data_IF_236941286996
#
_entry.id   IF_236941286996
#
_cell.length_a   1.000
_cell.length_b   1.000
_cell.length_c   1.000
_cell.angle_alpha   90.00
_cell.angle_beta   90.00
_cell.angle_gamma   90.00
#
_symmetry.space_group_name_H-M   'P 1'
#
loop_
_entity.id
_entity.type
_entity.pdbx_description
1 polymer ?
#
# COMPACT_ATOMS: atom_id res chain seq x y z
N UNK A 1 -23.34 19.46 29.68
CA UNK A 1 -23.20 18.99 28.35
C UNK A 1 -21.55 17.87 28.12
N UNK A 2 -22.27 16.86 28.19
CA UNK A 2 -21.08 15.82 27.96
C UNK A 2 -20.52 15.93 26.61
N UNK A 3 -19.68 16.13 26.28
CA UNK A 3 -19.30 16.21 24.86
C UNK A 3 -17.72 15.43 24.94
N UNK A 4 -18.19 13.90 24.52
CA UNK A 4 -16.65 12.87 24.69
C UNK A 4 -15.84 13.30 23.38
N UNK A 5 -14.88 14.03 24.15
CA UNK A 5 -13.88 14.40 23.10
C UNK A 5 -12.54 13.19 23.69
N UNK A 6 -13.00 12.58 22.52
CA UNK A 6 -11.82 11.15 22.80
C UNK A 6 -10.29 11.40 21.89
N UNK A 7 -9.55 11.83 22.74
CA UNK A 7 -8.65 12.34 22.19
C UNK A 7 -7.93 10.66 21.74
N UNK A 8 -7.97 10.66 20.03
CA UNK A 8 -6.99 9.64 19.80
C UNK A 8 -5.49 9.58 20.27
N UNK A 9 -5.42 8.56 20.88
CA UNK A 9 -3.73 8.61 21.39
C UNK A 9 -3.25 9.14 20.19
N UNK A 10 -2.28 9.69 20.41
CA UNK A 10 -1.52 10.17 19.29
C UNK A 10 -0.28 9.27 19.60
N UNK A 11 -0.09 8.11 19.60
CA UNK A 11 0.64 7.04 19.73
C UNK A 11 2.18 7.64 19.29
N UNK A 12 2.75 8.32 20.64
CA UNK A 12 4.33 8.97 19.74
C UNK A 12 4.97 7.54 18.92
N UNK A 13 4.05 7.78 17.69
CA UNK A 13 4.84 6.75 16.88
C UNK A 13 7.00 7.62 16.68
N UNK A 14 7.63 6.97 17.01
CA UNK A 14 9.17 7.60 17.08
C UNK A 14 9.99 6.91 15.90
N UNK A 15 9.27 6.14 15.19
CA UNK A 15 10.07 5.62 13.90
C UNK A 15 9.32 6.34 12.56
N UNK A 16 10.64 6.67 11.49
CA UNK A 16 10.54 6.66 10.40
C UNK A 16 9.57 5.49 9.32
N UNK A 17 8.63 6.26 8.68
CA UNK A 17 7.76 5.84 7.73
C UNK A 17 8.92 5.05 6.36
N UNK A 18 9.18 3.50 6.69
CA UNK A 18 9.99 3.24 5.42
C UNK A 18 9.71 3.36 4.03
N UNK A 19 10.40 3.63 3.30
CA UNK A 19 10.11 3.58 1.83
C UNK A 19 9.79 2.13 1.16
N UNK A 20 8.47 2.46 0.49
CA UNK A 20 8.23 0.68 -0.09
C UNK A 20 8.78 0.45 -1.33
N UNK A 21 9.75 1.09 -1.71
CA UNK A 21 10.58 0.98 -3.17
C UNK A 21 11.71 -0.37 -3.25
N UNK A 22 11.21 -0.89 -4.64
CA UNK A 22 12.19 -2.11 -4.73
C UNK A 22 13.22 -2.19 -5.74
N UNK A 23 13.54 -1.05 -5.55
CA UNK A 23 14.94 -0.96 -6.71
C UNK A 23 14.50 -0.14 -8.42
N UNK A 24 13.40 -1.00 -8.47
CA UNK A 24 13.18 -1.49 -9.88
C UNK A 24 12.12 0.11 -10.53
N UNK A 25 12.62 0.84 -11.31
CA UNK A 25 12.03 2.22 -11.15
C UNK A 25 11.68 2.03 -12.64
N UNK A 26 10.64 1.19 -12.42
CA UNK A 26 9.86 1.08 -14.32
C UNK A 26 8.64 1.64 -13.86
N UNK A 27 8.33 2.26 -15.01
CA UNK A 27 6.55 2.75 -14.85
C UNK A 27 5.60 2.32 -16.00
N UNK A 28 4.80 1.77 -15.20
CA UNK A 28 3.89 0.96 -16.32
C UNK A 28 2.73 1.93 -16.75
N UNK A 29 2.01 1.26 -17.97
CA UNK A 29 0.75 2.11 -18.61
C UNK A 29 0.32 2.92 -18.40
N UNK A 30 -0.56 2.96 -17.10
CA UNK A 30 -1.00 3.67 -16.26
C UNK A 30 -0.25 4.66 -15.26
N UNK A 31 0.97 4.46 -15.31
CA UNK A 31 1.67 6.03 -14.93
C UNK A 31 2.69 5.51 -13.58
N UNK A 32 2.13 4.31 -13.02
CA UNK A 32 2.31 3.63 -11.61
C UNK A 32 3.69 2.95 -11.60
N UNK A 33 4.80 3.20 -10.85
CA UNK A 33 5.61 1.89 -10.72
C UNK A 33 5.55 0.34 -10.41
N UNK A 34 6.28 -0.54 -11.53
CA UNK A 34 5.31 -1.89 -11.73
C UNK A 34 5.99 -2.47 -10.08
N UNK A 35 6.90 -1.85 -9.50
CA UNK A 35 7.74 -2.68 -7.77
C UNK A 35 6.72 -1.97 -6.81
N UNK A 36 6.95 -0.72 -6.71
CA UNK A 36 6.20 0.09 -5.10
C UNK A 36 5.00 0.37 -5.47
N UNK A 37 4.14 0.63 -6.75
CA UNK A 37 3.08 1.43 -7.07
C UNK A 37 2.90 2.31 -6.78
N UNK A 38 3.76 3.22 -6.69
CA UNK A 38 3.80 5.01 -6.72
C UNK A 38 4.11 5.44 -7.98
N UNK A 39 3.12 6.50 -7.91
CA UNK A 39 2.73 7.63 -9.10
C UNK A 39 4.58 8.21 -9.18
N UNK A 40 4.68 9.11 -10.89
CA UNK A 40 6.15 9.70 -10.78
C UNK A 40 6.40 10.85 -9.62
N UNK A 41 4.87 11.66 -9.11
CA UNK A 41 5.06 12.64 -8.38
C UNK A 41 5.17 11.96 -7.03
N UNK A 42 4.58 11.02 -6.33
CA UNK A 42 5.05 10.84 -5.16
C UNK A 42 6.68 10.22 -4.65
N UNK A 43 7.33 9.52 -6.14
CA UNK A 43 8.69 9.02 -6.05
C UNK A 43 9.42 9.74 -5.65
N UNK A 44 9.06 11.63 -6.52
CA UNK A 44 9.79 12.97 -6.02
C UNK A 44 9.93 13.43 -5.07
N UNK A 45 8.43 13.56 -4.23
CA UNK A 45 8.31 14.42 -3.19
C UNK A 45 8.13 13.11 -2.19
N UNK A 46 8.46 12.33 -1.92
CA UNK A 46 8.62 11.41 -0.75
C UNK A 46 9.35 11.93 0.81
N UNK A 47 10.49 12.22 0.01
CA UNK A 47 11.63 12.90 1.25
C UNK A 47 10.88 14.30 2.07
N UNK A 48 9.90 14.82 0.92
CA UNK A 48 9.37 15.97 1.48
C UNK A 48 7.84 15.70 1.92
N UNK A 49 7.48 14.76 2.09
CA UNK A 49 5.83 14.26 2.67
C UNK A 49 5.94 14.26 4.16
N UNK A 50 5.30 14.59 4.60
CA UNK A 50 5.13 14.47 6.37
C UNK A 50 4.26 12.80 6.38
N UNK A 51 4.55 12.44 8.21
CA UNK A 51 4.49 11.18 7.64
C UNK A 51 2.54 10.58 7.58
N UNK A 52 1.84 11.06 7.86
CA UNK A 52 0.41 11.20 7.66
C UNK A 52 0.53 10.86 5.56
N UNK A 53 0.87 11.68 5.34
CA UNK A 53 1.07 11.85 4.07
C UNK A 53 1.81 10.56 3.52
N UNK A 54 2.69 10.07 3.56
CA UNK A 54 3.54 8.36 3.49
C UNK A 54 2.68 7.91 4.03
N UNK A 55 1.83 7.56 4.77
CA UNK A 55 0.97 6.62 5.15
C UNK A 55 0.00 6.35 4.37
N UNK A 56 -0.92 7.49 3.54
CA UNK A 56 -1.89 7.78 2.74
C UNK A 56 -1.46 7.26 1.50
N UNK A 57 -0.27 7.50 0.57
CA UNK A 57 0.65 7.05 -0.63
C UNK A 57 0.88 5.55 0.10
N UNK A 58 1.39 4.80 0.60
CA UNK A 58 1.39 3.38 0.92
C UNK A 58 -0.02 2.76 1.10
N UNK A 59 -1.08 3.66 1.68
CA UNK A 59 -2.58 2.62 1.61
C UNK A 59 -3.22 2.82 0.03
N UNK A 60 -2.63 3.60 -0.93
CA UNK A 60 -3.13 3.74 -1.97
C UNK A 60 -2.42 3.05 -2.99
N UNK A 61 -0.99 2.58 -2.75
CA UNK A 61 -0.32 1.62 -3.28
C UNK A 61 -0.60 0.41 -3.42
N UNK A 62 -1.00 -0.03 -2.01
CA UNK A 62 -1.81 -1.48 -2.12
C UNK A 62 -2.72 -1.45 -2.22
N UNK A 63 -3.70 -0.14 -1.92
CA UNK A 63 -5.11 -0.28 -2.86
C UNK A 63 -4.61 -0.88 -4.80
N UNK A 64 -3.49 0.24 -5.20
CA UNK A 64 -3.33 -0.09 -6.77
C UNK A 64 -2.67 -1.58 -6.96
N UNK A 65 -2.21 -1.93 -5.87
CA UNK A 65 -1.82 -3.19 -6.23
C UNK A 65 -2.51 -4.52 -6.23
N UNK A 66 -3.78 -4.20 -5.28
CA UNK A 66 -4.79 -5.52 -5.19
C UNK A 66 -5.40 -5.20 -6.04
N UNK A 67 -6.22 -4.15 -6.48
CA UNK A 67 -6.82 -3.89 -8.13
C UNK A 67 -6.34 -4.69 -8.91
N UNK A 68 -4.75 -4.57 -9.33
CA UNK A 68 -3.45 -4.90 -10.32
C UNK A 68 -4.11 -6.45 -10.40
N UNK A 69 -3.58 -7.06 -9.10
CA UNK A 69 -4.13 -8.74 -8.84
C UNK A 69 -5.32 -9.22 -8.87
N UNK A 70 -6.38 -8.70 -8.49
CA UNK A 70 -7.53 -8.98 -9.15
C UNK A 70 -8.36 -9.12 -10.12
N UNK A 71 -7.35 -7.85 -11.44
CA UNK A 71 -7.60 -7.72 -12.81
C UNK A 71 -6.68 -8.96 -13.45
N UNK A 72 -5.77 -9.73 -12.64
CA UNK A 72 -4.94 -11.00 -13.13
C UNK A 72 -5.61 -12.14 -12.78
N UNK A 73 -6.05 -12.19 -11.74
CA UNK A 73 -6.85 -13.43 -11.70
C UNK A 73 -7.52 -13.88 -12.47
N UNK A 74 -7.21 -15.08 -13.01
CA UNK A 74 -8.15 -15.78 -14.21
C UNK A 74 -9.25 -16.34 -12.96
N UNK A 75 -10.72 -16.30 -13.43
CA UNK A 75 -11.48 -16.88 -12.69
C UNK A 75 -11.49 -18.05 -12.10
N UNK A 76 -10.77 -19.27 -12.46
CA UNK A 76 -10.75 -21.03 -12.49
C UNK A 76 -9.49 -20.86 -12.03
N UNK A 77 -8.94 -21.13 -10.61
CA UNK A 77 -8.19 -22.13 -9.82
C UNK A 77 -8.92 -23.09 -9.13
N UNK A 78 -9.23 -24.20 -9.52
CA UNK A 78 -10.04 -25.34 -8.32
C UNK A 78 -8.75 -25.20 -7.29
N UNK A 79 -9.45 -24.62 -6.11
CA UNK A 79 -9.41 -25.12 -4.78
C UNK A 79 -8.42 -26.15 -5.00
N UNK A 80 -7.35 -26.70 -4.49
CA UNK A 80 -6.51 -27.81 -4.72
C UNK A 80 -6.97 -28.27 -3.17
N UNK A 81 -7.74 -28.97 -3.32
CA UNK A 81 -8.08 -29.54 -2.23
C UNK A 81 -7.05 -30.57 -1.40
N UNK A 82 -6.52 -30.50 -0.22
CA UNK A 82 -5.47 -30.61 0.90
C UNK A 82 -5.89 -31.65 0.85
N UNK A 83 -5.52 -33.00 0.59
CA UNK A 83 -5.13 -34.45 0.58
C UNK A 83 -5.54 -34.81 2.47
N UNK A 84 -6.75 -34.93 2.73
CA UNK A 84 -6.56 -35.13 4.27
C UNK A 84 -5.23 -36.39 4.75
N UNK A 85 -4.75 -35.76 5.77
CA UNK A 85 -3.67 -36.65 6.33
C UNK A 85 -4.41 -37.68 7.82
N UNK A 86 -5.13 -38.49 7.40
CA UNK A 86 -6.20 -39.42 8.49
C UNK A 86 -6.16 -41.00 7.91
#
# INVERSE_FOLDING_TARGET
MLVAGGRVAQQLEFFDIPSPCRGICQTDDRGFCRGCMRSRDERFNWIKMSDPQKRDVLRLCRQRLLRLQRANKQPDEPLQEQPSLF
#
